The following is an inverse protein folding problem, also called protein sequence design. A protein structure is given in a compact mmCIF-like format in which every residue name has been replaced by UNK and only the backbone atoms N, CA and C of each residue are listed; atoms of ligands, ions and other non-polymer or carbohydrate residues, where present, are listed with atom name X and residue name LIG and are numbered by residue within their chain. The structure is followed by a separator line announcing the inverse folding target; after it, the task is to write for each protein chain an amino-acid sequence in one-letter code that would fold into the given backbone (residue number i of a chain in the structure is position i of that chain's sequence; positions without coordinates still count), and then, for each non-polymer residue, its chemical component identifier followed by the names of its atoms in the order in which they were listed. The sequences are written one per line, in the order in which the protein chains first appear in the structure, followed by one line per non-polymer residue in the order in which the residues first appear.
data_IF_701005024857
#
_entry.id   IF_701005024857
#
_cell.length_a   1.000
_cell.length_b   1.000
_cell.length_c   1.000
_cell.angle_alpha   90.00
_cell.angle_beta   90.00
_cell.angle_gamma   90.00
#
_symmetry.space_group_name_H-M   'P 1'
#
loop_
_entity.id
_entity.type
_entity.pdbx_description
1 polymer ?
#
# COMPACT_ATOMS: atom_id res chain seq x y z
N UNK A 1 -22.89 -62.05 -6.99
CA UNK A 1 -22.26 -60.75 -7.72
C UNK A 1 -23.14 -59.46 -7.76
N UNK A 2 -24.43 -59.28 -7.94
CA UNK A 2 -24.95 -58.41 -8.42
C UNK A 2 -25.52 -57.45 -6.80
N UNK A 3 -25.86 -58.42 -5.62
CA UNK A 3 -26.14 -58.03 -3.98
C UNK A 3 -24.57 -57.38 -3.40
N UNK A 4 -24.02 -57.84 -3.85
CA UNK A 4 -22.33 -56.86 -3.37
C UNK A 4 -21.81 -55.88 -3.95
N UNK A 5 -22.28 -55.74 -5.13
CA UNK A 5 -22.27 -54.64 -6.18
C UNK A 5 -23.13 -53.19 -5.57
N UNK A 6 -24.58 -53.70 -5.59
CA UNK A 6 -25.37 -52.79 -4.95
C UNK A 6 -24.80 -52.09 -3.26
N UNK A 7 -24.31 -53.33 -2.21
CA UNK A 7 -23.87 -52.78 -1.17
C UNK A 7 -22.41 -51.57 -1.42
N UNK A 8 -21.75 -52.09 -2.13
CA UNK A 8 -20.18 -50.99 -2.42
C UNK A 8 -21.01 -50.00 -2.98
N UNK A 9 -22.00 -49.72 -3.69
CA UNK A 9 -21.78 -48.51 -4.49
C UNK A 9 -23.16 -47.56 -3.14
N UNK A 10 -23.63 -48.31 -2.18
CA UNK A 10 -24.14 -47.31 -1.21
C UNK A 10 -23.42 -47.02 -0.23
N UNK A 11 -22.47 -47.74 0.11
CA UNK A 11 -21.66 -47.66 1.24
C UNK A 11 -20.61 -46.52 0.25
N UNK A 12 -20.01 -46.54 -1.09
CA UNK A 12 -19.14 -45.16 -1.31
C UNK A 12 -20.69 -44.14 -1.45
N UNK A 13 -21.67 -43.69 -1.83
CA UNK A 13 -22.38 -43.22 -1.73
C UNK A 13 -22.32 -42.24 -0.21
N UNK A 14 -22.69 -42.86 0.57
CA UNK A 14 -23.09 -43.02 1.83
C UNK A 14 -21.85 -42.14 2.13
N UNK A 15 -20.35 -42.38 2.03
CA UNK A 15 -19.10 -42.32 2.59
C UNK A 15 -18.71 -40.81 1.99
N UNK A 16 -19.15 -40.92 0.38
CA UNK A 16 -19.10 -39.27 -0.10
C UNK A 16 -19.76 -37.98 0.49
N UNK A 17 -21.46 -38.72 0.76
CA UNK A 17 -22.45 -37.71 1.41
C UNK A 17 -21.43 -37.24 2.16
N UNK A 18 -20.46 -38.13 3.65
CA UNK A 18 -20.32 -38.06 4.91
C UNK A 18 -19.06 -37.21 4.69
N UNK A 19 -18.22 -37.20 3.37
CA UNK A 19 -17.54 -36.68 3.39
C UNK A 19 -17.41 -34.88 2.80
N UNK A 20 -18.50 -34.78 1.97
CA UNK A 20 -19.33 -33.85 1.57
C UNK A 20 -19.96 -32.91 2.59
N UNK A 21 -20.66 -33.56 3.57
CA UNK A 21 -20.94 -32.91 4.53
C UNK A 21 -19.80 -32.03 5.32
N UNK A 22 -19.25 -33.09 5.94
CA UNK A 22 -18.00 -32.98 6.65
C UNK A 22 -16.91 -31.54 6.18
N UNK A 23 -16.87 -31.60 4.77
CA UNK A 23 -16.12 -30.39 4.05
C UNK A 23 -17.23 -29.23 4.10
N UNK A 24 -18.14 -28.92 4.08
CA UNK A 24 -19.77 -28.31 3.99
C UNK A 24 -19.08 -27.73 5.91
N UNK A 25 -19.14 -28.54 6.74
CA UNK A 25 -19.06 -28.27 8.33
C UNK A 25 -17.59 -27.24 8.26
N UNK A 26 -16.62 -27.70 7.82
CA UNK A 26 -15.67 -26.91 8.06
C UNK A 26 -15.13 -25.84 7.42
N UNK A 27 -15.69 -25.92 6.27
CA UNK A 27 -15.49 -24.46 5.33
C UNK A 27 -16.64 -23.52 6.29
N UNK A 28 -17.53 -23.76 6.27
CA UNK A 28 -18.83 -22.51 7.28
C UNK A 28 -18.40 -22.38 9.05
N UNK A 29 -17.37 -23.14 9.05
CA UNK A 29 -17.31 -23.33 10.56
C UNK A 29 -16.26 -22.24 11.06
N UNK A 30 -15.59 -21.75 9.94
CA UNK A 30 -14.28 -20.37 10.20
C UNK A 30 -12.89 -21.24 11.18
N UNK A 31 -12.77 -22.12 11.22
CA UNK A 31 -11.66 -22.57 12.24
C UNK A 31 -10.49 -22.67 11.39
N UNK A 32 -10.05 -22.78 9.59
CA UNK A 32 -9.34 -22.69 9.28
C UNK A 32 -9.01 -20.75 9.22
N UNK A 33 -8.02 -20.57 9.89
CA UNK A 33 -7.67 -19.44 9.68
C UNK A 33 -6.86 -19.06 8.24
N UNK A 34 -7.29 -17.70 7.42
CA UNK A 34 -6.95 -17.43 5.98
C UNK A 34 -5.95 -16.42 6.48
N UNK A 35 -5.36 -15.89 7.54
CA UNK A 35 -4.43 -14.84 7.37
C UNK A 35 -3.02 -15.34 6.79
N UNK A 36 -2.28 -14.50 6.07
CA UNK A 36 -1.19 -14.38 5.01
C UNK A 36 0.36 -14.85 6.07
N UNK A 37 -0.50 -14.52 7.75
CA UNK A 37 0.72 -14.55 8.65
C UNK A 37 0.58 -16.17 9.15
N UNK A 38 -0.38 -17.08 9.38
CA UNK A 38 -0.44 -17.92 9.60
C UNK A 38 -0.61 -19.53 8.47
N UNK A 39 0.66 -19.68 8.80
CA UNK A 39 1.22 -20.52 7.15
C UNK A 39 0.34 -22.13 7.57
N UNK A 40 0.51 -22.49 5.78
CA UNK A 40 0.03 -23.59 5.79
C UNK A 40 0.81 -24.63 6.26
N UNK A 41 0.24 -25.72 6.82
CA UNK A 41 0.96 -26.89 7.79
C UNK A 41 1.66 -27.38 6.57
N UNK A 42 2.81 -27.93 6.46
CA UNK A 42 4.01 -28.36 5.85
C UNK A 42 3.65 -29.51 4.62
N UNK A 43 2.30 -30.36 4.76
CA UNK A 43 1.94 -31.37 3.71
C UNK A 43 0.84 -30.48 2.91
N UNK A 44 0.42 -29.27 3.55
CA UNK A 44 -0.71 -28.52 2.35
C UNK A 44 0.03 -27.27 2.08
N UNK A 45 1.09 -27.28 2.07
CA UNK A 45 2.26 -25.65 1.65
C UNK A 45 2.61 -26.91 0.49
N UNK A 46 3.66 -28.01 0.67
CA UNK A 46 3.87 -29.03 -0.06
C UNK A 46 2.94 -29.52 -1.35
N UNK A 47 1.78 -29.54 -1.33
CA UNK A 47 1.12 -29.86 -2.12
C UNK A 47 0.63 -28.81 -3.14
N UNK A 48 0.17 -27.48 -2.67
CA UNK A 48 -0.04 -26.50 -3.39
C UNK A 48 1.51 -25.89 -3.74
N UNK A 49 2.13 -25.74 -3.52
CA UNK A 49 3.91 -25.18 -4.23
C UNK A 49 3.79 -26.45 -5.51
N UNK A 50 3.57 -27.88 -5.06
CA UNK A 50 3.67 -28.52 -6.54
C UNK A 50 2.91 -28.27 -7.43
N UNK A 51 2.01 -28.16 -6.78
CA UNK A 51 0.77 -27.78 -7.98
C UNK A 51 1.11 -26.22 -8.52
N UNK A 52 1.42 -25.28 -8.18
CA UNK A 52 2.11 -23.79 -8.62
C UNK A 52 3.11 -24.18 -9.84
N UNK A 53 4.22 -25.01 -9.21
CA UNK A 53 5.37 -25.30 -10.20
C UNK A 53 4.86 -25.91 -11.27
N UNK A 54 4.74 -27.05 -11.16
CA UNK A 54 4.09 -27.90 -12.28
C UNK A 54 2.89 -27.20 -13.42
N UNK A 55 2.21 -26.19 -12.36
CA UNK A 55 1.04 -25.24 -13.25
C UNK A 55 2.20 -24.47 -14.42
N UNK A 56 3.16 -23.70 -13.52
CA UNK A 56 3.69 -22.84 -14.66
C UNK A 56 4.64 -23.34 -15.10
N UNK A 57 5.34 -24.52 -15.05
CA UNK A 57 6.18 -24.90 -16.23
C UNK A 57 5.10 -25.52 -17.01
N UNK A 58 4.07 -26.14 -16.82
CA UNK A 58 3.41 -26.48 -18.13
C UNK A 58 3.06 -25.29 -19.20
N UNK A 59 2.50 -24.28 -18.55
CA UNK A 59 1.84 -23.40 -19.31
C UNK A 59 3.03 -22.39 -19.81
N UNK A 60 4.08 -22.32 -19.29
CA UNK A 60 5.33 -21.68 -20.05
C UNK A 60 6.22 -22.52 -20.88
N UNK A 61 5.74 -23.79 -21.42
CA UNK A 61 6.72 -24.67 -21.95
C UNK A 61 6.51 -23.87 -23.89
N UNK A 62 5.36 -23.19 -24.46
CA UNK A 62 5.79 -23.32 -25.43
C UNK A 62 5.71 -21.50 -25.95
N UNK A 63 6.21 -20.87 -24.88
CA UNK A 63 6.78 -19.51 -24.69
C UNK A 63 7.81 -19.60 -25.85
N UNK A 64 7.60 -18.09 -26.60
CA UNK A 64 8.71 -18.18 -27.65
C UNK A 64 9.90 -17.10 -26.97
N UNK A 65 11.07 -17.17 -26.13
CA UNK A 65 11.76 -16.31 -25.52
C UNK A 65 12.70 -15.20 -27.06
N UNK A 66 11.85 -13.98 -26.97
CA UNK A 66 12.98 -13.06 -27.63
C UNK A 66 14.58 -13.24 -27.44
N UNK A 67 15.02 -12.40 -28.20
CA UNK A 67 16.76 -11.93 -27.83
C UNK A 67 16.84 -11.26 -26.78
N UNK A 68 16.74 -11.69 -25.20
CA UNK A 68 16.95 -11.01 -24.16
C UNK A 68 18.60 -10.30 -23.92
N UNK A 69 19.25 -10.54 -24.63
CA UNK A 69 20.51 -9.83 -24.61
C UNK A 69 20.39 -8.10 -25.42
N UNK A 70 19.53 -7.55 -25.75
CA UNK A 70 18.87 -6.26 -26.40
C UNK A 70 19.13 -5.20 -25.32
N UNK A 71 20.36 -4.69 -25.62
CA UNK A 71 20.61 -3.38 -24.11
C UNK A 71 19.43 -2.63 -24.39
N UNK A 72 18.48 -2.28 -24.76
CA UNK A 72 17.16 -1.55 -25.08
C UNK A 72 16.36 -2.01 -24.67
N UNK A 73 16.16 -3.45 -24.34
CA UNK A 73 15.26 -3.86 -23.72
C UNK A 73 15.38 -3.90 -21.91
N UNK A 74 16.80 -4.34 -21.83
CA UNK A 74 17.38 -4.63 -20.36
C UNK A 74 17.04 -3.41 -19.52
N UNK A 75 17.48 -2.43 -20.40
CA UNK A 75 17.47 -0.62 -19.93
C UNK A 75 16.05 -0.43 -19.47
N UNK A 76 14.98 -0.97 -20.43
CA UNK A 76 13.74 -0.69 -20.06
C UNK A 76 13.23 -1.40 -18.58
N UNK A 77 13.70 -2.59 -18.75
CA UNK A 77 13.58 -3.97 -17.83
C UNK A 77 13.61 -3.21 -16.42
N UNK A 78 15.25 -2.26 -15.95
CA UNK A 78 15.81 -2.51 -15.09
C UNK A 78 14.66 -0.97 -14.16
N UNK A 79 13.92 0.06 -15.27
CA UNK A 79 13.34 0.67 -14.83
C UNK A 79 11.39 0.62 -14.10
N UNK A 80 11.44 -0.38 -14.81
CA UNK A 80 10.55 -1.44 -14.56
C UNK A 80 10.71 -2.09 -13.09
N UNK A 81 11.51 -3.45 -12.97
CA UNK A 81 12.01 -3.56 -11.89
C UNK A 81 12.15 -2.83 -10.35
N UNK A 82 12.84 -1.58 -10.59
CA UNK A 82 12.93 -0.78 -9.97
C UNK A 82 11.91 -0.21 -9.17
N UNK A 83 10.54 0.24 -10.01
CA UNK A 83 9.62 0.90 -9.47
C UNK A 83 8.67 -0.30 -8.71
N UNK A 84 8.64 -1.44 -9.27
CA UNK A 84 7.60 -2.28 -9.06
C UNK A 84 7.97 -3.67 -8.26
N UNK A 85 8.84 -3.90 -8.31
CA UNK A 85 9.47 -5.46 -7.70
C UNK A 85 10.54 -5.04 -6.65
N UNK A 86 11.46 -4.11 -6.26
CA UNK A 86 12.29 -4.37 -5.47
C UNK A 86 11.96 -4.69 -4.29
N UNK A 87 10.59 -4.04 -3.93
CA UNK A 87 10.25 -4.47 -2.40
C UNK A 87 9.93 -5.55 -1.72
N UNK A 88 9.75 -6.41 -3.20
CA UNK A 88 9.16 -8.00 -2.98
C UNK A 88 10.27 -8.76 -2.60
N UNK A 89 11.06 -8.57 -4.02
CA UNK A 89 12.01 -9.44 -4.63
C UNK A 89 13.35 -8.86 -4.41
N UNK A 90 13.87 -7.68 -3.67
CA UNK A 90 14.98 -6.89 -3.34
C UNK A 90 15.86 -6.55 -4.58
N UNK A 91 17.26 -5.94 -4.13
CA UNK A 91 18.09 -5.51 -5.18
C UNK A 91 19.14 -5.93 -4.86
N UNK A 92 20.36 -5.76 -5.95
CA UNK A 92 22.03 -5.69 -5.07
C UNK A 92 22.13 -4.80 -4.27
N UNK A 93 22.52 -5.52 -3.11
CA UNK A 93 22.99 -4.67 -1.94
C UNK A 93 22.04 -4.43 -0.72
N UNK A 94 20.83 -4.50 -1.04
CA UNK A 94 19.09 -4.74 0.21
C UNK A 94 19.16 -6.28 0.35
N UNK A 95 19.30 -6.19 1.94
CA UNK A 95 18.67 -7.48 2.29
C UNK A 95 17.65 -7.84 3.03
N UNK A 96 16.84 -6.73 2.97
CA UNK A 96 15.25 -6.89 3.52
C UNK A 96 14.54 -5.85 2.75
N UNK A 97 13.47 -5.72 2.86
CA UNK A 97 12.01 -4.71 3.24
C UNK A 97 11.41 -4.93 4.07
N UNK A 98 10.37 -3.55 4.43
CA UNK A 98 9.59 -3.65 5.41
C UNK A 98 7.88 -4.39 5.05
N UNK A 99 8.11 -4.54 3.55
CA UNK A 99 6.98 -5.72 3.20
C UNK A 99 7.46 -7.07 3.16
N UNK A 100 8.71 -7.70 2.91
CA UNK A 100 8.85 -8.78 2.86
C UNK A 100 8.62 -9.86 3.93
N UNK A 101 8.33 -9.43 5.34
CA UNK A 101 8.12 -10.50 6.11
C UNK A 101 6.92 -10.73 6.47
N UNK A 102 5.92 -9.66 5.84
CA UNK A 102 4.40 -10.12 5.46
C UNK A 102 4.06 -10.90 4.07
N UNK A 103 5.07 -11.10 3.55
CA UNK A 103 4.93 -12.03 2.27
C UNK A 103 4.57 -13.36 2.37
N UNK A 104 3.83 -14.01 1.81
CA UNK A 104 3.25 -15.89 1.96
C UNK A 104 2.83 -16.09 0.25
N UNK A 105 2.94 -17.01 0.11
CA UNK A 105 4.79 -17.57 0.37
C UNK A 105 5.98 -16.38 0.33
N UNK A 106 6.81 -16.58 0.94
CA UNK A 106 7.95 -15.81 0.83
C UNK A 106 8.63 -15.69 -0.81
N UNK A 107 9.16 -14.74 -1.24
CA UNK A 107 9.41 -14.31 -2.50
C UNK A 107 10.79 -14.45 -2.48
N UNK A 108 11.41 -15.13 -3.70
CA UNK A 108 12.73 -14.88 -3.46
C UNK A 108 13.52 -13.49 -3.79
N UNK A 109 14.79 -13.75 -3.50
CA UNK A 109 15.81 -12.78 -3.95
C UNK A 109 16.25 -12.69 -4.89
N UNK A 110 15.70 -11.90 -6.30
CA UNK A 110 15.96 -11.86 -7.58
C UNK A 110 17.45 -11.61 -7.79
N UNK A 111 18.08 -10.74 -7.10
CA UNK A 111 19.20 -10.51 -7.11
C UNK A 111 20.52 -11.60 -6.62
N UNK A 112 20.01 -12.28 -6.01
CA UNK A 112 20.90 -14.00 -5.87
C UNK A 112 20.19 -14.88 -6.44
N UNK A 113 19.53 -15.18 -7.12
CA UNK A 113 19.07 -16.52 -8.10
C UNK A 113 18.95 -15.80 -9.20
N UNK A 114 18.75 -17.18 -10.63
CA UNK A 114 18.86 -16.76 -11.59
C UNK A 114 17.44 -17.35 -12.08
N UNK A 115 16.47 -17.39 -12.76
CA UNK A 115 14.91 -17.95 -12.92
C UNK A 115 15.08 -18.41 -14.63
N UNK A 116 14.65 -19.33 -14.95
CA UNK A 116 13.98 -19.68 -16.08
C UNK A 116 13.20 -18.40 -17.07
N UNK A 117 13.52 -17.72 -18.05
CA UNK A 117 12.67 -17.01 -18.50
C UNK A 117 11.73 -17.44 -19.06
N UNK A 118 11.07 -18.00 -19.23
CA UNK A 118 9.61 -18.47 -19.88
C UNK A 118 8.39 -18.51 -18.61
N UNK A 119 9.19 -18.84 -17.78
CA UNK A 119 8.52 -19.10 -16.39
C UNK A 119 8.25 -17.75 -15.36
N UNK A 120 9.60 -17.02 -15.46
CA UNK A 120 9.41 -15.59 -15.40
C UNK A 120 8.56 -14.86 -15.90
N UNK A 121 8.86 -14.76 -17.24
CA UNK A 121 7.37 -13.78 -18.38
C UNK A 121 5.95 -14.51 -17.91
N UNK A 122 5.92 -15.94 -17.46
CA UNK A 122 4.40 -16.22 -17.04
C UNK A 122 4.08 -16.14 -15.60
N UNK A 123 5.06 -15.71 -15.49
CA UNK A 123 4.70 -15.45 -13.69
C UNK A 123 4.56 -13.85 -13.34
N UNK A 124 5.61 -13.12 -13.85
CA UNK A 124 5.03 -11.51 -14.23
C UNK A 124 3.98 -11.30 -14.66
N UNK A 125 3.49 -11.83 -15.86
CA UNK A 125 2.35 -11.41 -16.56
C UNK A 125 0.70 -11.94 -16.34
N UNK A 126 0.85 -13.38 -15.31
CA UNK A 126 -0.55 -13.63 -14.35
C UNK A 126 -0.40 -13.59 -12.96
N UNK A 127 0.78 -13.54 -12.55
CA UNK A 127 0.88 -13.36 -10.99
C UNK A 127 1.09 -15.12 -10.58
N UNK A 128 0.43 -14.89 -9.22
CA UNK A 128 0.40 -16.43 -8.37
C UNK A 128 -0.47 -15.90 -7.95
N UNK A 129 -1.82 -16.96 -7.69
CA UNK A 129 -3.02 -16.59 -7.22
C UNK A 129 -2.76 -17.15 -5.86
N UNK A 130 -3.13 -16.41 -5.01
CA UNK A 130 -3.22 -16.48 -3.08
C UNK A 130 -1.93 -16.42 -2.66
N UNK A 131 -1.34 -15.06 -3.69
CA UNK A 131 0.32 -14.84 -2.93
C UNK A 131 -0.51 -13.25 -3.30
N UNK A 132 1.09 -12.00 -3.04
CA UNK A 132 0.93 -11.24 -3.04
C UNK A 132 1.88 -10.72 -4.10
N UNK A 133 1.57 -11.65 -4.78
CA UNK A 133 2.25 -11.39 -7.14
C UNK A 133 1.40 -11.15 -7.45
N UNK A 134 1.49 -10.02 -7.83
CA UNK A 134 0.06 -9.56 -9.05
C UNK A 134 0.12 -9.88 -10.05
N UNK A 135 -0.71 -9.79 -11.33
CA UNK A 135 -0.80 -10.12 -12.56
C UNK A 135 -0.59 -8.77 -13.66
N UNK A 136 1.08 -8.78 -13.98
CA UNK A 136 1.16 -7.34 -14.45
C UNK A 136 0.47 -7.04 -16.00
N UNK A 137 -0.08 -8.36 -16.74
CA UNK A 137 -0.44 -8.61 -17.97
C UNK A 137 -1.58 -7.67 -18.27
N UNK A 138 -2.26 -7.61 -17.32
CA UNK A 138 -3.88 -6.14 -17.26
C UNK A 138 -3.27 -5.33 -17.63
N UNK A 139 -2.21 -4.72 -16.94
CA UNK A 139 -1.57 -3.01 -17.08
C UNK A 139 -0.01 -3.19 -18.19
N UNK A 140 0.19 -4.01 -18.62
CA UNK A 140 1.92 -4.00 -19.40
C UNK A 140 1.51 -4.91 -20.38
N UNK A 141 2.13 -4.65 -22.01
CA UNK A 141 2.14 -5.47 -23.07
C UNK A 141 3.09 -6.93 -22.70
N UNK A 142 3.07 -7.57 -23.67
CA UNK A 142 4.33 -8.59 -23.84
C UNK A 142 5.85 -8.04 -23.94
N UNK A 143 5.81 -7.32 -25.00
CA UNK A 143 7.14 -6.54 -24.78
C UNK A 143 7.80 -6.13 -23.42
N UNK A 144 6.78 -4.86 -22.82
CA UNK A 144 6.82 -4.57 -21.58
C UNK A 144 7.64 -5.76 -20.19
N UNK A 145 6.79 -6.73 -20.54
CA UNK A 145 7.08 -7.91 -19.86
C UNK A 145 8.30 -8.48 -19.92
N UNK A 146 8.49 -8.98 -21.33
CA UNK A 146 10.21 -9.10 -21.49
C UNK A 146 11.11 -8.79 -21.55
N UNK A 147 11.13 -6.91 -21.01
CA UNK A 147 11.60 -6.55 -20.62
C UNK A 147 12.22 -6.71 -19.29
N UNK A 148 11.43 -6.61 -18.75
CA UNK A 148 11.75 -6.70 -16.97
C UNK A 148 12.45 -8.43 -17.16
N UNK A 149 12.24 -9.57 -17.56
CA UNK A 149 13.11 -10.45 -17.95
C UNK A 149 14.06 -10.38 -18.78
N UNK A 150 14.29 -9.84 -19.38
CA UNK A 150 15.64 -9.67 -19.86
C UNK A 150 16.42 -8.65 -18.42
N UNK A 151 16.42 -8.11 -18.06
CA UNK A 151 16.47 -7.49 -16.72
C UNK A 151 16.87 -8.79 -15.74
N UNK A 152 16.18 -9.04 -15.32
CA UNK A 152 16.43 -10.29 -14.63
C UNK A 152 17.61 -11.55 -14.87
N UNK A 153 18.01 -11.62 -16.13
CA UNK A 153 18.74 -12.42 -16.34
C UNK A 153 20.14 -11.64 -16.20
N UNK A 154 20.20 -10.49 -15.92
CA UNK A 154 21.31 -9.61 -15.78
C UNK A 154 21.52 -9.34 -14.21
N UNK A 155 20.86 -9.41 -13.53
CA UNK A 155 20.55 -8.73 -12.20
C UNK A 155 21.60 -9.62 -11.14
N UNK A 156 21.19 -10.79 -11.25
CA UNK A 156 22.12 -11.52 -10.38
C UNK A 156 23.90 -11.49 -10.22
N UNK A 157 24.05 -10.91 -11.59
CA UNK A 157 25.44 -10.53 -11.90
C UNK A 157 25.96 -9.12 -11.41
N UNK A 158 24.84 -8.39 -11.18
CA UNK A 158 24.71 -6.55 -10.68
C UNK A 158 25.72 -6.61 -9.45
N UNK A 159 26.64 -5.43 -9.27
CA UNK A 159 26.85 -4.79 -8.15
C UNK A 159 25.83 -3.69 -7.53
N UNK A 160 25.83 -3.40 -6.27
CA UNK A 160 24.92 -2.38 -6.09
C UNK A 160 25.16 -0.83 -6.79
N UNK A 161 26.60 -0.22 -7.07
CA UNK A 161 26.32 0.52 -8.02
C UNK A 161 26.39 0.58 -9.18
N UNK A 162 26.75 -0.89 -10.30
CA UNK A 162 25.53 -1.28 -11.82
C UNK A 162 24.34 -1.21 -11.54
N UNK A 163 23.59 -1.81 -10.37
CA UNK A 163 22.01 -1.27 -10.64
C UNK A 163 21.54 -0.07 -10.39
N UNK A 164 22.50 0.55 -9.86
CA UNK A 164 22.09 2.04 -9.40
C UNK A 164 22.11 2.81 -10.50
N UNK A 165 23.35 3.11 -11.46
CA UNK A 165 23.68 3.35 -12.70
C UNK A 165 22.87 2.74 -13.71
N UNK A 166 22.32 1.57 -14.23
CA UNK A 166 21.10 1.35 -15.08
C UNK A 166 19.98 1.48 -15.20
N UNK A 167 19.70 1.71 -13.81
CA UNK A 167 18.20 2.36 -13.23
C UNK A 167 18.21 4.16 -13.56
N UNK A 168 18.97 4.46 -13.01
CA UNK A 168 19.20 5.81 -13.38
C UNK A 168 18.74 6.42 -14.63
N UNK A 169 19.24 5.67 -15.73
CA UNK A 169 19.39 5.02 -17.13
C UNK A 169 18.57 5.41 -17.98
N UNK A 170 17.61 4.37 -17.42
CA UNK A 170 16.03 3.91 -17.95
C UNK A 170 15.12 4.77 -17.95
N UNK A 171 14.25 4.99 -18.96
CA UNK A 171 13.27 6.05 -19.80
C UNK A 171 12.51 6.10 -18.39
N UNK A 172 11.56 6.82 -18.69
CA UNK A 172 10.32 6.80 -17.92
C UNK A 172 9.18 6.04 -19.04
N UNK A 173 8.67 5.19 -17.90
CA UNK A 173 7.74 4.54 -18.45
C UNK A 173 6.67 5.27 -19.35
N UNK A 174 6.55 5.02 -20.47
CA UNK A 174 5.30 5.26 -21.40
C UNK A 174 4.59 4.49 -20.89
N UNK A 175 4.09 3.64 -20.61
CA UNK A 175 2.99 2.38 -20.01
C UNK A 175 2.12 3.16 -19.28
N UNK A 176 3.00 4.27 -18.34
CA UNK A 176 2.11 5.21 -17.43
C UNK A 176 1.46 6.28 -17.94
N UNK A 177 0.43 6.60 -19.12
CA UNK A 177 -0.11 7.37 -19.44
C UNK A 177 -1.24 8.01 -18.48
N UNK A 178 -0.73 8.56 -17.44
CA UNK A 178 -1.63 9.58 -16.63
C UNK A 178 -2.45 10.51 -17.93
N UNK A 179 -3.78 9.61 -17.91
CA UNK A 179 -4.31 10.84 -18.88
C UNK A 179 -4.31 12.26 -18.42
N UNK A 180 -4.60 13.19 -19.86
CA UNK A 180 -4.10 14.75 -19.80
C UNK A 180 -4.57 14.98 -18.46
N UNK A 181 -4.53 15.71 -17.29
CA UNK A 181 -4.83 16.91 -16.66
C UNK A 181 -3.65 17.77 -16.56
N UNK A 182 -3.68 18.84 -17.65
CA UNK A 182 -2.49 19.34 -17.17
C UNK A 182 -2.00 19.96 -16.49
N UNK A 183 -0.26 20.05 -16.09
CA UNK A 183 0.05 20.70 -15.68
C UNK A 183 1.14 20.91 -15.45
N UNK A 184 1.86 20.84 -15.96
CA UNK A 184 3.38 21.52 -16.63
C UNK A 184 4.73 21.12 -15.40
N UNK A 185 5.75 20.81 -16.71
CA UNK A 185 7.02 20.84 -16.42
C UNK A 185 7.84 21.89 -15.84
N UNK A 186 8.90 22.14 -14.65
CA UNK A 186 10.42 22.43 -15.34
C UNK A 186 11.39 22.68 -14.59
N UNK A 187 12.60 22.11 -14.57
CA UNK A 187 13.97 22.53 -14.63
C UNK A 187 14.34 22.63 -13.26
N UNK A 188 15.41 22.44 -12.74
CA UNK A 188 16.66 23.10 -11.47
C UNK A 188 17.11 23.67 -12.53
N UNK A 189 17.81 25.20 -11.74
CA UNK A 189 19.07 25.57 -12.29
C UNK A 189 19.12 27.46 -11.63
N UNK A 190 19.21 27.91 -10.54
CA UNK A 190 20.35 28.85 -10.32
C UNK A 190 20.50 30.41 -10.90
N UNK A 191 20.65 31.27 -10.06
CA UNK A 191 21.16 32.42 -10.06
C UNK A 191 20.24 33.87 -10.67
N UNK A 192 20.45 34.58 -10.06
CA UNK A 192 20.57 36.04 -9.82
C UNK A 192 20.10 36.93 -10.75
N UNK A 193 19.02 37.89 -11.16
CA UNK A 193 19.25 39.16 -10.98
C UNK A 193 18.18 40.56 -11.25
N UNK A 194 18.12 41.75 -10.35
CA UNK A 194 16.93 42.51 -10.28
C UNK A 194 16.06 42.79 -11.64
N UNK A 195 14.57 42.98 -11.57
CA UNK A 195 14.47 44.31 -11.54
C UNK A 195 12.22 44.63 -12.05
N UNK A 196 12.31 45.29 -10.95
CA UNK A 196 11.00 46.47 -11.46
C UNK A 196 10.12 45.95 -12.20
N UNK A 197 8.79 46.46 -11.38
CA UNK A 197 7.33 47.06 -12.12
C UNK A 197 6.54 46.43 -13.69
N UNK A 198 5.35 46.20 -12.94
CA UNK A 198 4.00 46.46 -13.22
C UNK A 198 3.91 46.89 -14.79
N UNK A 199 2.07 46.54 -15.11
CA UNK A 199 1.16 45.63 -14.71
C UNK A 199 0.36 45.59 -16.35
N UNK A 200 -0.56 44.76 -16.22
CA UNK A 200 -0.91 43.80 -17.25
C UNK A 200 -2.02 44.94 -17.84
N UNK A 201 -2.76 44.49 -18.90
CA UNK A 201 -4.25 44.58 -19.46
C UNK A 201 -4.66 43.45 -19.72
N UNK A 202 -6.09 43.30 -19.55
CA UNK A 202 -7.14 42.11 -19.89
C UNK A 202 -7.61 42.65 -21.28
N UNK A 203 -8.16 41.10 -21.85
CA UNK A 203 -9.17 41.57 -22.65
C UNK A 203 -9.87 39.95 -23.02
N UNK A 204 -11.31 40.03 -22.30
CA UNK A 204 -12.90 39.13 -22.77
C UNK A 204 -12.27 37.77 -23.99
N UNK A 205 -13.22 37.30 -23.17
CA UNK A 205 -13.14 35.63 -23.63
C UNK A 205 -14.41 35.58 -24.52
N UNK A 206 -14.68 35.06 -25.60
CA UNK A 206 -15.70 35.28 -26.70
C UNK A 206 -16.65 33.96 -25.89
N UNK A 207 -17.67 33.66 -25.46
CA UNK A 207 -18.38 32.64 -25.53
C UNK A 207 -18.69 31.72 -27.04
N UNK A 208 -19.19 30.40 -26.12
CA UNK A 208 -20.29 29.58 -27.29
C UNK A 208 -20.36 28.35 -26.24
N UNK A 209 -22.13 28.58 -26.37
CA UNK A 209 -22.86 27.46 -25.57
C UNK A 209 -22.79 26.32 -26.61
N UNK A 210 -23.03 25.12 -26.23
CA UNK A 210 -23.76 24.10 -26.87
C UNK A 210 -24.21 23.23 -25.62
N UNK A 211 -25.42 23.22 -25.50
CA UNK A 211 -26.07 21.95 -24.53
C UNK A 211 -26.10 20.88 -25.70
N UNK A 212 -26.49 19.95 -25.27
CA UNK A 212 -27.07 18.81 -25.19
C UNK A 212 -27.08 17.74 -23.96
N UNK A 213 -28.27 17.61 -23.15
CA UNK A 213 -28.29 15.99 -22.41
C UNK A 213 -28.17 15.22 -23.02
N UNK A 214 -27.79 13.98 -22.37
CA UNK A 214 -28.44 12.88 -22.51
C UNK A 214 -28.24 11.82 -21.04
N UNK A 215 -29.58 11.39 -20.48
CA UNK A 215 -29.79 10.98 -19.38
C UNK A 215 -28.59 9.46 -19.37
N UNK A 216 -28.76 9.17 -18.36
CA UNK A 216 -28.31 8.05 -17.68
C UNK A 216 -28.19 7.81 -16.36
N UNK A 217 -29.36 7.50 -15.95
CA UNK A 217 -29.13 7.30 -14.34
C UNK A 217 -28.14 6.35 -13.96
N UNK A 218 -27.01 6.74 -13.12
CA UNK A 218 -26.73 5.74 -12.41
C UNK A 218 -27.23 5.68 -10.86
N UNK A 219 -27.20 4.17 -10.29
CA UNK A 219 -27.79 4.11 -8.89
C UNK A 219 -27.06 3.86 -8.04
N UNK A 220 -27.23 4.24 -6.71
CA UNK A 220 -26.81 4.56 -5.45
C UNK A 220 -25.38 3.85 -5.30
N UNK A 221 -24.08 4.26 -5.44
CA UNK A 221 -22.91 3.77 -4.78
C UNK A 221 -23.23 3.20 -3.36
N UNK A 222 -22.81 2.37 -2.97
CA UNK A 222 -23.20 1.79 -1.22
C UNK A 222 -21.81 1.71 -1.09
N UNK A 223 -21.64 2.36 0.11
CA UNK A 223 -20.42 2.66 0.72
C UNK A 223 -19.53 1.72 1.32
N UNK A 224 -18.58 1.93 0.75
CA UNK A 224 -17.75 0.66 1.00
C UNK A 224 -17.34 1.10 2.41
N UNK A 225 -17.26 -0.14 3.26
CA UNK A 225 -16.75 -0.60 4.73
C UNK A 225 -15.92 -0.61 4.08
N UNK A 226 -14.74 0.14 5.03
CA UNK A 226 -13.00 0.09 5.28
C UNK A 226 -12.92 -1.38 6.14
N UNK A 227 -11.60 -2.00 4.76
CA UNK A 227 -11.57 -2.84 5.86
C UNK A 227 -10.69 -2.88 6.90
N UNK A 228 -10.79 -3.50 8.20
CA UNK A 228 -9.92 -3.74 9.16
C UNK A 228 -8.79 -3.37 9.37
N UNK A 229 -8.04 -2.53 9.25
CA UNK A 229 -7.11 -2.52 9.79
C UNK A 229 -6.41 -3.14 10.84
N UNK A 230 -5.02 -3.66 11.03
CA UNK A 230 -4.55 -4.05 12.24
C UNK A 230 -4.34 -3.07 13.16
N UNK A 231 -4.91 -3.14 14.16
CA UNK A 231 -5.29 -1.67 15.28
C UNK A 231 -3.88 -1.44 15.60
N UNK A 232 -3.76 0.12 15.95
CA UNK A 232 -2.20 0.66 16.54
C UNK A 232 -2.51 -0.07 17.69
N UNK A 233 -1.08 -1.02 17.85
CA UNK A 233 -0.58 -1.49 19.31
C UNK A 233 -0.19 -0.16 20.30
N UNK A 234 -0.29 -0.07 20.94
CA UNK A 234 0.33 0.85 22.23
C UNK A 234 1.30 0.59 23.00
N UNK A 235 1.51 -1.15 22.88
CA UNK A 235 2.02 -2.21 24.13
C UNK A 235 3.39 -1.80 23.62
N UNK A 236 3.74 -1.59 24.74
CA UNK A 236 5.16 -0.86 25.55
C UNK A 236 5.61 0.60 25.55
N UNK A 237 4.98 1.16 25.44
CA UNK A 237 4.68 2.95 25.54
C UNK A 237 4.25 2.85 27.23
N UNK A 238 5.31 3.72 27.66
CA UNK A 238 5.09 4.19 29.19
C UNK A 238 5.04 5.76 28.70
N UNK A 239 3.45 6.09 30.05
CA UNK A 239 3.68 7.63 30.07
C UNK A 239 4.68 8.09 30.64
N UNK A 240 4.97 9.39 29.82
CA UNK A 240 5.80 10.20 30.03
C UNK A 240 7.43 9.83 30.24
N UNK A 241 7.64 8.68 29.06
CA UNK A 241 9.09 8.16 28.63
C UNK A 241 9.98 9.32 27.84
N UNK A 242 9.04 10.29 27.00
CA UNK A 242 9.46 10.75 25.84
C UNK A 242 9.07 12.75 26.26
N UNK A 243 9.19 13.20 27.36
CA UNK A 243 8.19 14.45 27.56
C UNK A 243 7.79 15.24 26.49
N UNK A 244 9.05 15.28 26.08
CA UNK A 244 9.05 16.64 24.89
C UNK A 244 8.58 15.98 23.90
N UNK A 245 8.32 14.73 23.50
CA UNK A 245 7.71 14.28 22.37
C UNK A 245 6.38 14.41 22.64
N UNK A 246 5.85 13.98 23.82
CA UNK A 246 4.60 13.88 23.95
C UNK A 246 4.14 15.38 24.18
N UNK A 247 4.77 16.82 24.43
CA UNK A 247 4.27 18.03 24.64
C UNK A 247 4.48 18.36 23.06
N UNK A 248 4.74 17.62 22.42
CA UNK A 248 4.68 17.98 21.08
C UNK A 248 3.25 17.06 19.97
N UNK A 249 3.10 16.15 20.72
CA UNK A 249 2.02 15.25 20.09
C UNK A 249 0.78 16.01 20.62
N UNK A 250 0.45 16.88 21.99
CA UNK A 250 -0.22 17.62 22.54
C UNK A 250 -0.40 18.86 21.85
N UNK A 251 0.88 19.32 21.29
CA UNK A 251 0.43 20.62 20.58
C UNK A 251 -0.24 20.67 19.54
N UNK A 252 0.30 19.51 18.31
CA UNK A 252 -0.32 19.49 17.12
C UNK A 252 -1.83 18.81 17.45
N UNK A 253 -2.49 18.01 18.40
CA UNK A 253 -3.71 17.92 18.76
C UNK A 253 -4.68 19.03 18.75
N UNK A 254 -3.85 19.94 19.54
CA UNK A 254 -4.44 21.28 20.30
C UNK A 254 -4.93 22.43 18.63
N UNK A 255 -3.53 21.97 17.61
CA UNK A 255 -3.38 22.83 16.84
C UNK A 255 -4.65 22.76 15.94
N UNK A 256 -4.68 21.27 15.52
CA UNK A 256 -5.71 21.27 14.45
C UNK A 256 -7.32 21.08 15.28
N UNK A 257 -7.53 21.19 16.46
CA UNK A 257 -8.64 21.35 17.09
C UNK A 257 -9.08 22.80 17.06
N UNK A 258 -8.08 23.95 16.52
CA UNK A 258 -8.12 25.22 16.86
C UNK A 258 -8.39 25.44 15.74
N UNK A 259 -8.10 24.80 14.64
CA UNK A 259 -8.13 24.76 13.09
C UNK A 259 -6.73 25.68 12.43
N UNK A 260 -5.44 25.66 13.47
CA UNK A 260 -4.31 26.56 12.99
C UNK A 260 -3.65 25.84 12.27
N UNK A 261 -3.82 26.05 11.22
CA UNK A 261 -3.09 25.52 10.01
C UNK A 261 -1.45 25.93 9.96
N UNK A 262 -1.17 26.77 10.55
CA UNK A 262 0.32 27.00 10.80
C UNK A 262 0.94 26.89 11.21
N UNK A 263 0.35 26.72 12.83
CA UNK A 263 1.00 25.71 14.32
C UNK A 263 0.81 24.10 13.94
N UNK A 264 -0.27 23.60 12.93
CA UNK A 264 -0.11 22.56 12.69
C UNK A 264 1.39 21.72 11.79
N UNK A 265 1.36 22.18 10.57
CA UNK A 265 2.53 22.15 9.93
C UNK A 265 3.60 22.77 10.26
N UNK A 266 3.48 23.48 11.61
CA UNK A 266 5.49 23.99 11.75
C UNK A 266 5.85 22.65 12.91
N UNK A 267 4.76 21.78 13.54
CA UNK A 267 5.03 20.87 13.97
C UNK A 267 5.80 19.28 13.40
N UNK A 268 4.96 19.65 12.32
CA UNK A 268 5.39 18.44 10.93
C UNK A 268 6.96 18.35 10.53
N UNK A 269 7.96 17.32 10.28
CA UNK A 269 9.13 17.91 9.71
C UNK A 269 8.72 17.89 8.37
N UNK A 270 9.78 18.47 7.11
CA UNK A 270 9.20 18.77 5.74
C UNK A 270 8.88 17.64 4.99
N UNK A 271 9.61 16.46 5.09
CA UNK A 271 9.54 15.09 4.67
C UNK A 271 8.79 14.02 5.70
N UNK A 272 6.96 14.43 6.06
CA UNK A 272 6.68 14.17 6.88
C UNK A 272 5.68 13.19 6.31
N UNK A 273 5.21 12.09 6.34
CA UNK A 273 4.41 11.65 5.82
C UNK A 273 2.79 11.57 7.00
N UNK A 274 2.20 11.32 6.20
CA UNK A 274 0.47 11.16 7.36
C UNK A 274 -0.27 9.65 6.66
N UNK A 275 -0.87 9.02 7.37
CA UNK A 275 -1.69 7.62 7.01
C UNK A 275 -2.54 7.37 7.62
N UNK A 276 -3.55 7.68 6.89
CA UNK A 276 -5.15 6.80 7.50
C UNK A 276 -5.88 6.22 6.61
N UNK A 277 -6.20 4.77 7.06
CA UNK A 277 -7.35 4.38 6.60
C UNK A 277 -6.75 3.46 5.17
N UNK A 278 -5.91 3.02 5.73
CA UNK A 278 -4.66 2.52 4.48
C UNK A 278 -3.50 3.39 3.15
N UNK A 279 -4.36 4.74 3.05
CA UNK A 279 -3.89 5.33 2.50
C UNK A 279 -2.68 6.41 3.10
N UNK A 280 -1.50 6.51 2.56
CA UNK A 280 -0.21 7.66 2.48
C UNK A 280 0.23 8.58 1.96
N UNK A 281 -0.20 10.32 2.45
CA UNK A 281 0.28 10.78 1.58
C UNK A 281 1.48 11.89 2.42
N UNK A 282 1.77 12.87 1.70
CA UNK A 282 3.30 13.28 2.11
C UNK A 282 2.49 15.38 2.93
N UNK A 283 3.38 15.65 3.25
CA UNK A 283 3.31 16.94 4.37
C UNK A 283 2.76 17.73 3.11
N UNK A 284 2.92 17.91 1.92
CA UNK A 284 2.61 18.87 1.09
C UNK A 284 1.27 18.60 0.60
N UNK A 285 0.79 17.59 0.37
CA UNK A 285 -0.22 17.15 -0.56
C UNK A 285 -1.41 16.93 1.13
N UNK A 286 -1.16 16.62 2.66
CA UNK A 286 -1.94 16.50 3.28
C UNK A 286 -2.32 18.47 3.48
N UNK A 287 -1.50 18.99 3.64
CA UNK A 287 -1.55 20.91 3.32
C UNK A 287 -2.74 20.97 2.49
N UNK A 288 -2.55 20.89 1.21
CA UNK A 288 -2.91 20.77 0.00
C UNK A 288 -4.86 20.52 -0.19
N UNK A 289 -4.63 19.24 0.81
CA UNK A 289 -5.90 18.63 1.28
C UNK A 289 -6.49 18.48 2.14
N UNK A 290 -6.63 17.30 2.82
CA UNK A 290 -6.55 16.27 3.64
C UNK A 290 -6.94 17.44 5.13
N UNK A 291 -5.87 18.37 5.60
CA UNK A 291 -5.60 19.39 6.69
C UNK A 291 -6.58 20.03 7.05
N UNK A 292 -7.66 20.85 5.72
CA UNK A 292 -8.76 20.99 5.46
C UNK A 292 -10.09 20.08 6.55
N UNK A 293 -10.26 18.99 5.87
CA UNK A 293 -10.93 18.03 6.11
C UNK A 293 -10.82 18.05 7.79
N UNK A 294 -10.20 17.64 8.19
CA UNK A 294 -9.60 17.02 9.42
C UNK A 294 -9.55 17.87 10.43
N UNK A 295 -8.98 19.92 10.23
CA UNK A 295 -9.67 20.94 11.16
C UNK A 295 -11.08 21.08 10.97
N UNK A 296 -11.73 20.97 9.67
CA UNK A 296 -13.33 20.75 9.88
C UNK A 296 -14.23 19.78 10.70
N UNK A 297 -13.34 18.36 10.48
CA UNK A 297 -14.16 17.64 11.35
C UNK A 297 -13.81 17.65 12.64
N UNK A 298 -12.91 18.02 13.11
CA UNK A 298 -12.50 17.80 14.77
C UNK A 298 -12.84 19.07 15.51
N UNK A 299 -13.54 20.25 14.68
CA UNK A 299 -13.36 21.44 14.99
C UNK A 299 -14.81 21.50 16.24
N UNK A 300 -15.54 20.59 15.07
CA UNK A 300 -17.12 20.05 16.20
C UNK A 300 -17.17 18.80 16.96
N UNK A 301 -16.22 17.99 17.01
CA UNK A 301 -15.71 17.21 17.93
C UNK A 301 -15.65 17.70 19.64
N UNK A 302 -16.11 16.73 19.88
CA UNK A 302 -15.61 16.35 21.42
C UNK A 302 -14.85 15.21 21.55
N UNK A 303 -13.36 15.64 21.78
CA UNK A 303 -12.52 14.55 21.98
C UNK A 303 -12.32 14.03 23.59
N UNK A 304 -11.99 13.10 23.71
CA UNK A 304 -11.95 12.73 25.74
C UNK A 304 -10.12 11.44 25.35
N UNK A 305 -9.83 12.03 25.73
CA UNK A 305 -8.35 11.23 25.99
C UNK A 305 -8.38 10.45 26.79
N UNK A 306 -8.05 9.05 26.40
CA UNK A 306 -7.99 7.54 26.60
C UNK A 306 -6.77 6.91 27.37
N UNK A 307 -5.64 7.10 26.70
CA UNK A 307 -4.61 7.15 27.14
C UNK A 307 -3.22 7.86 26.04
N UNK A 308 -2.43 7.70 26.77
CA UNK A 308 -1.04 8.44 25.96
C UNK A 308 0.30 7.70 26.42
N UNK A 309 1.14 7.24 26.43
CA UNK A 309 2.56 6.80 26.01
C UNK A 309 3.20 7.23 25.07
N UNK A 310 4.95 7.10 25.48
CA UNK A 310 5.90 7.25 24.31
C UNK A 310 6.86 6.32 24.76
N UNK A 311 7.45 5.89 23.07
CA UNK A 311 9.25 5.03 23.51
C UNK A 311 9.73 5.89 23.41
N UNK A 312 10.82 5.99 24.00
CA UNK A 312 12.45 7.06 23.51
C UNK A 312 13.45 6.30 22.53
N UNK A 313 13.76 6.62 21.60
CA UNK A 313 14.53 5.14 20.51
C UNK A 313 15.86 6.24 20.47
N UNK A 314 16.94 7.06 21.06
CA UNK A 314 17.89 8.08 20.76
C UNK A 314 17.16 8.92 20.47
N UNK A 315 17.92 9.71 19.55
CA UNK A 315 17.15 10.46 18.67
C UNK A 315 15.33 10.49 17.74
N UNK A 316 15.23 9.68 17.97
CA UNK A 316 13.48 9.43 18.25
C UNK A 316 12.94 8.98 18.99
N UNK A 317 11.44 9.40 18.93
CA UNK A 317 10.31 8.96 19.91
C UNK A 317 9.03 8.78 19.55
N UNK A 318 8.64 7.48 19.15
CA UNK A 318 7.11 7.30 19.30
C UNK A 318 6.29 7.35 20.36
N UNK A 319 5.03 8.43 19.81
CA UNK A 319 4.33 8.71 20.94
C UNK A 319 2.68 8.28 20.13
N UNK A 320 2.39 7.64 21.08
CA UNK A 320 1.01 7.02 20.96
C UNK A 320 -0.14 7.47 21.99
N UNK A 321 -1.47 7.61 21.08
CA UNK A 321 -2.32 8.18 21.68
C UNK A 321 -3.68 7.20 21.39
N UNK A 322 -4.81 7.49 22.14
CA UNK A 322 -5.88 6.84 22.47
C UNK A 322 -7.01 7.60 22.59
N UNK A 323 -7.94 8.21 22.19
CA UNK A 323 -9.20 9.10 22.69
C UNK A 323 -10.35 8.50 21.84
N UNK A 324 -11.92 8.90 22.70
CA UNK A 324 -12.93 9.02 22.08
C UNK A 324 -13.13 10.37 21.45
N UNK A 325 -13.75 10.31 20.26
CA UNK A 325 -14.14 11.35 20.12
C UNK A 325 -15.70 11.28 19.27
N UNK A 326 -16.88 12.27 19.85
CA UNK A 326 -18.27 12.20 19.84
C UNK A 326 -18.19 13.29 18.80
N UNK A 327 -19.09 12.95 17.33
CA UNK A 327 -19.05 13.79 16.40
C UNK A 327 -20.39 13.84 15.71
N UNK A 328 -21.22 14.94 15.46
CA UNK A 328 -22.22 14.76 14.38
C UNK A 328 -21.77 14.25 12.91
N UNK A 329 -22.34 12.99 12.10
CA UNK A 329 -21.75 12.99 10.59
C UNK A 329 -23.14 12.69 9.97
N UNK A 330 -23.64 14.17 8.74
CA UNK A 330 -24.80 13.58 8.27
C UNK A 330 -25.65 13.97 9.27
N UNK A 331 -25.54 14.81 10.38
CA UNK A 331 -26.93 15.42 11.17
C UNK A 331 -27.19 13.58 12.41
N UNK A 332 -26.43 12.80 12.44
CA UNK A 332 -26.34 11.27 13.34
C UNK A 332 -24.88 11.97 14.84
N UNK A 333 -25.31 11.53 15.47
CA UNK A 333 -24.53 11.90 16.55
C UNK A 333 -23.86 10.46 16.26
N UNK A 334 -22.45 10.28 16.08
CA UNK A 334 -21.51 8.95 16.25
C UNK A 334 -20.44 9.18 17.12
N UNK A 335 -20.22 8.31 17.45
CA UNK A 335 -19.00 8.11 18.64
C UNK A 335 -17.50 7.07 18.06
N UNK A 336 -16.29 7.50 18.22
CA UNK A 336 -15.15 6.88 17.38
C UNK A 336 -14.37 6.89 18.48
N UNK A 337 -13.55 5.93 18.49
CA UNK A 337 -12.25 5.60 19.31
C UNK A 337 -11.33 5.82 18.01
N UNK A 338 -10.50 6.96 18.42
CA UNK A 338 -9.20 7.19 17.66
C UNK A 338 -7.80 6.70 18.23
N UNK A 339 -7.29 6.30 17.51
CA UNK A 339 -6.00 5.74 17.49
C UNK A 339 -4.45 6.54 17.19
N UNK A 340 -3.82 6.78 17.86
CA UNK A 340 -3.19 7.78 16.93
C UNK A 340 -1.51 7.36 17.04
N UNK A 341 -0.40 7.31 16.47
CA UNK A 341 0.59 7.29 16.28
C UNK A 341 1.73 7.83 15.56
N UNK A 342 2.19 8.72 16.43
CA UNK A 342 3.59 9.84 16.02
C UNK A 342 4.40 9.61 16.34
N UNK A 343 5.65 9.54 14.63
CA UNK A 343 6.97 9.32 15.05
C UNK A 343 7.52 10.49 14.81
N UNK A 344 8.43 11.04 15.89
CA UNK A 344 9.27 12.19 16.15
C UNK A 344 10.93 12.00 15.95
N UNK A 345 11.50 13.00 15.23
CA UNK A 345 12.64 12.97 15.07
C UNK A 345 13.12 14.50 16.07
N UNK A 346 14.21 14.03 16.66
CA UNK A 346 14.76 15.08 17.06
C UNK A 346 15.80 15.93 16.09
N UNK A 347 15.52 17.54 15.93
CA UNK A 347 16.25 18.32 15.04
C UNK A 347 16.36 19.60 15.94
N UNK A 348 17.91 19.14 16.03
CA UNK A 348 18.20 20.15 17.16
C UNK A 348 17.79 19.81 18.40
N UNK A 349 17.49 21.20 19.10
CA UNK A 349 16.38 21.44 20.18
C UNK A 349 14.88 21.13 20.23
N UNK A 350 14.81 21.00 18.83
CA UNK A 350 12.80 21.16 18.96
C UNK A 350 12.99 19.08 18.61
N UNK A 351 11.55 18.47 18.54
CA UNK A 351 11.25 17.51 18.03
C UNK A 351 10.28 17.79 17.20
N UNK A 352 10.06 17.34 16.11
CA UNK A 352 9.14 17.46 14.58
C UNK A 352 8.87 16.16 14.43
N UNK A 353 7.65 15.85 13.91
CA UNK A 353 6.66 14.88 13.30
C UNK A 353 7.17 14.40 12.31
N UNK A 354 7.57 13.16 11.84
CA UNK A 354 8.16 12.35 10.78
C UNK A 354 7.25 12.00 9.79
N UNK A 355 6.66 10.86 10.98
CA UNK A 355 4.74 9.91 10.31
C UNK A 355 3.95 10.34 11.61
N UNK A 356 2.88 10.16 11.45
CA UNK A 356 1.75 9.95 11.55
C UNK A 356 0.80 9.09 10.85
N UNK A 357 0.57 7.87 11.87
CA UNK A 357 -0.83 7.11 11.67
C UNK A 357 -1.80 7.38 12.70
N UNK A 358 -2.91 7.24 11.67
CA UNK A 358 -4.29 7.66 11.89
C UNK A 358 -5.14 6.04 12.13
N UNK A 359 -6.31 5.65 12.88
CA UNK A 359 -6.79 4.51 13.03
C UNK A 359 -8.44 5.28 13.85
N UNK A 360 -9.34 5.26 12.90
CA UNK A 360 -10.74 5.50 13.49
C UNK A 360 -11.27 4.13 13.41
N UNK A 361 -12.27 3.85 14.26
CA UNK A 361 -13.13 2.77 14.56
C UNK A 361 -14.09 3.20 15.15
N UNK A 362 -15.45 2.95 14.83
CA UNK A 362 -16.52 3.35 14.88
C UNK A 362 -17.02 2.66 16.69
N UNK A 363 -17.60 3.12 17.72
CA UNK A 363 -17.66 2.54 18.97
C UNK A 363 -19.40 2.10 18.57
N UNK A 364 -19.81 1.39 18.92
CA UNK A 364 -20.74 0.11 18.95
C UNK A 364 -21.67 0.80 20.03
N UNK A 365 -22.61 1.42 20.27
CA UNK A 365 -23.26 1.40 21.68
C UNK A 365 -23.95 0.11 22.32
N UNK A 366 -23.45 -0.68 23.13
CA UNK A 366 -23.91 -1.48 23.85
C UNK A 366 -25.35 -1.28 24.28
N UNK A 367 -26.45 -1.68 23.69
CA UNK A 367 -27.89 -1.40 24.19
C UNK A 367 -27.86 -1.73 25.54
N UNK A 368 -28.13 -0.97 26.44
CA UNK A 368 -28.63 -1.31 27.79
C UNK A 368 -30.07 -2.06 27.72
#
# INVERSE_FOLDING_TARGET
MKKHIKHHSITVAVVLGVLALGAGAFVYSGIYNIGADDHHTKPVFAVLQTLRERSIQVRSEDLKVPDLNDPQLILKGAGQYAAMCTQCHLKPGMKDSELRPGLYPQPPNLSQVQVDPKEAFWIIKHGIKMSAMPAWGGSHDDPTIWSMVAFLQKLPAMTPAQYKDIVARAPPDDDMDMGDEAGHSHSHGGAAADMKEMPMPSAASHGHDHDQAADNAHAPVAATTSAAETPLSLQGMTPNAAPQAEAVAHAFQEALQRGDRTATLALLAPNATISEGGSTQTREDYANGHLGEDIAFLKDARITPVSLGSMLMGDRAMVGSESEIRTTIKGKPVSLRSREMLDLKKSGNSWKIVAIHWQSTPLTEKGS
#
